data_IF_539729627891
#
_entry.id   IF_539729627891
#
_cell.length_a   1.000
_cell.length_b   1.000
_cell.length_c   1.000
_cell.angle_alpha   90.00
_cell.angle_beta   90.00
_cell.angle_gamma   90.00
#
_symmetry.space_group_name_H-M   'P 1'
#
loop_
_entity.id
_entity.type
_entity.pdbx_description
1 polymer ?
#
# COMPACT_ATOMS: atom_id res chain seq x y z
N UNK A 1 15.71 -13.30 -19.03
CA UNK A 1 16.43 -13.22 -17.19
C UNK A 1 17.87 -12.67 -17.09
N UNK A 2 18.05 -11.88 -16.37
CA UNK A 2 18.93 -11.51 -15.90
C UNK A 2 19.13 -11.55 -14.28
N UNK A 3 19.46 -12.59 -13.91
CA UNK A 3 20.07 -13.13 -12.15
C UNK A 3 20.56 -11.74 -11.28
N UNK A 4 20.40 -10.59 -12.08
CA UNK A 4 20.65 -9.26 -11.40
C UNK A 4 19.11 -8.32 -11.13
N UNK A 5 17.98 -8.94 -11.67
CA UNK A 5 16.72 -8.58 -11.06
C UNK A 5 16.31 -9.06 -9.86
N UNK A 6 16.18 -10.52 -9.72
CA UNK A 6 15.72 -10.86 -8.53
C UNK A 6 17.08 -10.91 -7.14
N UNK A 7 17.99 -10.54 -7.65
CA UNK A 7 19.21 -10.50 -6.46
C UNK A 7 18.83 -9.19 -6.07
N UNK A 8 18.33 -7.77 -6.68
CA UNK A 8 18.30 -6.51 -6.57
C UNK A 8 16.64 -6.45 -5.41
N UNK A 9 15.86 -7.75 -6.19
CA UNK A 9 14.73 -7.43 -4.72
C UNK A 9 15.19 -8.27 -3.71
N UNK A 10 15.70 -9.54 -3.71
CA UNK A 10 15.77 -10.25 -2.62
C UNK A 10 16.94 -9.22 -2.05
N UNK A 11 18.16 -8.35 -2.07
CA UNK A 11 18.76 -7.84 -1.01
C UNK A 11 17.98 -6.26 -0.70
N UNK A 12 16.29 -6.19 -0.52
CA UNK A 12 15.50 -5.22 -0.30
C UNK A 12 15.28 -5.58 1.29
N UNK A 13 15.19 -7.13 1.64
CA UNK A 13 14.88 -7.49 2.49
C UNK A 13 15.43 -7.63 3.85
N UNK A 14 17.01 -7.35 3.57
CA UNK A 14 17.96 -7.65 4.77
C UNK A 14 18.80 -6.32 5.70
N UNK A 15 18.11 -5.06 5.71
CA UNK A 15 18.83 -4.02 6.45
C UNK A 15 17.77 -3.26 7.81
N UNK A 16 17.86 -3.67 8.85
CA UNK A 16 17.06 -2.91 10.25
C UNK A 16 17.18 -1.43 10.12
N UNK A 17 16.48 -1.06 9.27
CA UNK A 17 16.08 0.06 9.10
C UNK A 17 14.67 0.81 10.08
N UNK A 18 14.94 2.02 11.04
CA UNK A 18 13.64 2.07 11.81
C UNK A 18 12.78 2.28 10.91
N UNK A 19 11.88 1.27 11.33
CA UNK A 19 10.44 1.38 10.69
C UNK A 19 9.37 2.58 10.90
N UNK A 20 8.69 2.89 10.21
CA UNK A 20 8.29 4.29 10.09
C UNK A 20 6.71 4.27 10.78
N UNK A 21 5.97 2.71 11.05
CA UNK A 21 4.93 2.91 11.98
C UNK A 21 5.36 2.98 13.64
N UNK A 22 6.71 3.64 13.90
CA UNK A 22 7.40 3.48 15.43
C UNK A 22 7.12 2.75 16.44
N UNK A 23 6.14 1.47 16.12
CA UNK A 23 6.19 -0.25 16.63
C UNK A 23 7.63 -0.80 16.68
N UNK A 24 8.09 -1.18 17.94
CA UNK A 24 8.95 -1.94 18.08
C UNK A 24 8.19 -3.35 18.09
N UNK A 25 8.55 -4.18 17.52
CA UNK A 25 7.72 -5.67 17.56
C UNK A 25 7.87 -6.41 18.71
N UNK A 26 6.91 -7.28 19.45
CA UNK A 26 7.48 -7.78 20.59
C UNK A 26 8.32 -9.18 20.20
N UNK A 27 9.30 -9.46 20.28
CA UNK A 27 9.79 -10.42 20.16
C UNK A 27 9.02 -11.44 21.14
N UNK A 28 9.05 -12.73 20.39
CA UNK A 28 7.73 -13.91 20.87
C UNK A 28 8.67 -14.19 22.11
N UNK A 29 8.07 -13.86 23.09
CA UNK A 29 8.15 -14.68 24.53
C UNK A 29 7.55 -16.22 24.67
N UNK A 30 9.01 -16.85 24.70
CA UNK A 30 8.47 -17.99 24.76
C UNK A 30 7.36 -18.27 26.68
N UNK A 31 6.51 -18.55 26.56
CA UNK A 31 5.42 -19.66 27.46
C UNK A 31 4.66 -18.56 27.98
N UNK A 32 3.20 -18.51 28.13
CA UNK A 32 2.24 -18.72 28.92
C UNK A 32 1.15 -19.05 28.28
N UNK A 33 -0.07 -20.15 29.41
CA UNK A 33 -1.00 -20.40 28.53
C UNK A 33 -2.18 -19.23 28.28
N UNK A 34 -3.01 -19.56 27.15
CA UNK A 34 -4.55 -19.18 27.14
C UNK A 34 -5.15 -20.16 26.16
N UNK A 35 -4.83 -21.45 26.70
CA UNK A 35 -5.29 -23.16 26.06
C UNK A 35 -6.88 -23.01 26.04
N UNK A 36 -7.98 -22.46 26.83
CA UNK A 36 -8.84 -22.32 26.75
C UNK A 36 -10.17 -21.53 26.00
N UNK A 37 -9.65 -20.49 25.52
CA UNK A 37 -10.11 -19.86 24.30
C UNK A 37 -9.91 -19.65 23.05
N UNK A 38 -8.77 -20.37 22.77
CA UNK A 38 -8.00 -21.04 21.48
C UNK A 38 -8.78 -21.77 20.83
N UNK A 39 -8.75 -22.91 21.10
CA UNK A 39 -10.32 -24.16 20.42
C UNK A 39 -11.22 -23.75 19.97
N UNK A 40 -12.06 -22.88 20.54
CA UNK A 40 -13.28 -21.98 19.34
C UNK A 40 -13.11 -21.25 18.96
N UNK A 41 -11.69 -20.61 18.20
CA UNK A 41 -11.06 -19.70 17.80
C UNK A 41 -10.36 -20.16 15.92
N UNK A 42 -10.20 -21.57 16.45
CA UNK A 42 -8.84 -21.96 15.14
C UNK A 42 -9.44 -23.03 14.86
N UNK A 43 -10.94 -23.13 14.83
CA UNK A 43 -11.26 -24.24 13.84
C UNK A 43 -11.60 -23.63 12.36
N UNK A 44 -10.32 -23.27 12.01
CA UNK A 44 -10.48 -22.84 10.26
C UNK A 44 -11.57 -23.69 9.59
N UNK A 45 -12.38 -23.15 8.64
CA UNK A 45 -12.83 -23.75 7.66
C UNK A 45 -12.47 -24.26 6.84
N UNK A 46 -12.69 -25.67 6.64
CA UNK A 46 -11.60 -26.44 5.75
C UNK A 46 -11.43 -25.73 4.48
N UNK A 47 -10.47 -26.01 4.00
CA UNK A 47 -10.77 -24.88 2.12
C UNK A 47 -10.05 -23.42 2.38
N UNK A 48 -10.01 -22.75 3.09
CA UNK A 48 -9.76 -21.55 3.04
C UNK A 48 -7.93 -21.16 3.14
N UNK A 49 -7.40 -20.78 2.06
CA UNK A 49 -6.01 -20.42 1.96
C UNK A 49 -5.20 -19.77 3.15
N UNK A 50 -4.77 -20.64 4.37
CA UNK A 50 -3.56 -19.95 5.31
C UNK A 50 -2.44 -19.35 4.76
N UNK A 51 -2.09 -18.09 5.50
CA UNK A 51 -0.95 -17.56 5.10
C UNK A 51 -0.22 -17.62 6.12
N UNK A 52 0.94 -18.39 5.60
CA UNK A 52 2.18 -18.37 6.77
C UNK A 52 3.34 -17.15 6.51
N UNK A 53 3.83 -17.55 7.64
CA UNK A 53 5.08 -16.31 8.69
C UNK A 53 5.98 -15.73 7.45
N UNK A 54 6.24 -16.15 6.36
CA UNK A 54 7.07 -15.90 5.27
C UNK A 54 6.07 -14.95 4.40
N UNK A 55 5.07 -15.28 4.08
CA UNK A 55 4.15 -15.27 3.04
C UNK A 55 3.70 -13.46 4.07
N UNK A 56 3.01 -13.50 5.27
CA UNK A 56 2.51 -12.17 6.06
C UNK A 56 3.87 -11.01 5.93
N UNK A 57 5.02 -11.87 5.83
CA UNK A 57 5.84 -10.65 5.79
C UNK A 57 6.10 -10.11 4.83
N UNK A 58 6.01 -10.60 3.67
CA UNK A 58 6.42 -9.91 2.09
C UNK A 58 5.09 -9.52 1.78
N UNK A 59 3.99 -10.18 1.85
CA UNK A 59 2.50 -9.38 0.87
C UNK A 59 2.62 -7.85 2.12
N UNK A 60 2.54 -7.01 1.56
CA UNK A 60 2.14 -5.25 1.50
C UNK A 60 0.97 -5.64 2.34
N UNK A 61 0.86 -4.59 3.43
CA UNK A 61 -0.72 -4.42 4.58
C UNK A 61 -1.56 -4.30 3.61
N UNK A 62 -1.30 -3.38 2.99
CA UNK A 62 -2.55 -2.62 1.84
C UNK A 62 -3.42 -3.28 0.92
N UNK A 63 -2.91 -4.60 0.94
CA UNK A 63 -3.79 -5.61 0.18
C UNK A 63 -4.49 -6.40 0.97
N UNK A 64 -3.98 -6.97 2.37
CA UNK A 64 -4.58 -7.79 2.77
C UNK A 64 -3.72 -7.58 4.44
N UNK A 65 -4.57 -6.94 5.32
CA UNK A 65 -5.94 -7.05 5.64
C UNK A 65 -6.32 -5.36 5.30
N UNK A 66 -5.52 -4.60 4.52
CA UNK A 66 -5.87 -2.94 4.40
C UNK A 66 -5.08 -2.10 5.54
N UNK A 67 -5.22 -1.01 5.05
CA UNK A 67 -4.72 -0.15 5.98
C UNK A 67 -5.63 0.47 7.24
N UNK A 68 -6.67 0.63 6.98
CA UNK A 68 -7.49 1.37 7.62
C UNK A 68 -7.47 2.20 8.52
N UNK A 69 -6.83 3.67 7.90
CA UNK A 69 -6.94 4.74 8.89
C UNK A 69 -7.03 5.75 8.00
N UNK A 70 -7.43 6.70 9.20
CA UNK A 70 -8.44 8.03 9.03
C UNK A 70 -8.01 8.92 7.99
N UNK A 71 -6.37 8.85 7.71
CA UNK A 71 -5.58 10.06 6.84
C UNK A 71 -4.88 9.25 6.12
N UNK A 72 -5.35 9.30 4.59
CA UNK A 72 -4.14 8.72 3.61
C UNK A 72 -3.70 9.81 2.57
N UNK A 73 -2.77 9.49 1.78
CA UNK A 73 -2.00 10.51 0.91
C UNK A 73 -1.40 9.16 -0.21
N UNK A 74 -2.25 10.10 -1.22
CA UNK A 74 -1.08 9.12 -2.52
C UNK A 74 -0.47 9.88 -3.25
N UNK A 75 0.61 9.92 -3.58
CA UNK A 75 1.67 10.09 -4.51
C UNK A 75 2.25 9.56 -5.23
N UNK A 76 1.88 10.28 -6.41
CA UNK A 76 2.32 9.28 -8.00
C UNK A 76 3.49 10.36 -8.42
N UNK A 77 4.52 9.55 -8.80
CA UNK A 77 5.86 9.94 -9.12
C UNK A 77 5.64 9.37 -10.65
N UNK A 78 6.93 10.43 -11.15
CA UNK A 78 6.91 9.97 -12.29
C UNK A 78 9.12 9.61 -12.10
N UNK A 79 9.53 8.79 -13.04
CA UNK A 79 11.18 8.69 -13.47
C UNK A 79 11.83 9.03 -14.43
N UNK A 80 12.93 10.00 -14.21
CA UNK A 80 13.35 10.12 -15.48
C UNK A 80 15.27 9.67 -15.13
N UNK A 81 15.41 9.39 -14.62
CA UNK A 81 16.75 8.38 -14.27
C UNK A 81 16.82 7.16 -13.69
N UNK A 82 16.75 6.23 -14.24
CA UNK A 82 16.94 4.98 -13.87
C UNK A 82 17.41 4.53 -12.84
N UNK A 83 19.08 4.63 -12.82
CA UNK A 83 19.97 4.42 -11.30
C UNK A 83 19.62 4.92 -10.12
N UNK A 84 18.92 6.38 -10.52
CA UNK A 84 18.31 7.09 -9.32
C UNK A 84 17.24 6.61 -8.83
N UNK A 85 16.46 6.16 -9.57
CA UNK A 85 15.13 5.66 -9.07
C UNK A 85 15.42 4.49 -8.72
N UNK A 86 16.29 3.33 -9.17
CA UNK A 86 16.56 2.31 -8.21
C UNK A 86 17.43 2.31 -6.95
N UNK A 87 18.16 3.63 -6.59
CA UNK A 87 18.99 4.29 -5.37
C UNK A 87 17.62 4.40 -4.22
N UNK A 88 16.14 5.31 -5.06
CA UNK A 88 15.13 5.43 -4.33
C UNK A 88 14.52 4.44 -3.95
N UNK A 89 14.30 3.41 -4.71
CA UNK A 89 13.36 2.74 -4.23
C UNK A 89 14.00 1.74 -3.41
N UNK A 90 15.50 1.29 -3.61
CA UNK A 90 16.10 0.59 -2.37
C UNK A 90 16.08 1.25 -0.35
N UNK A 91 16.30 2.54 -0.69
CA UNK A 91 15.90 3.59 0.50
C UNK A 91 14.36 3.19 0.69
N UNK A 92 13.33 3.16 -0.24
CA UNK A 92 11.77 3.49 0.33
C UNK A 92 11.66 1.70 0.46
N UNK A 93 11.84 0.74 0.12
CA UNK A 93 12.01 -0.98 0.09
C UNK A 93 11.79 -1.14 1.87
N UNK A 94 12.30 -1.05 2.48
CA UNK A 94 12.73 -1.19 4.34
C UNK A 94 11.48 -0.81 4.95
N UNK A 95 10.64 0.41 4.32
CA UNK A 95 9.97 1.01 5.06
C UNK A 95 8.41 0.72 4.42
N UNK A 96 8.29 0.28 3.61
CA UNK A 96 6.85 -0.92 3.19
C UNK A 96 6.31 -1.51 4.22
N UNK A 97 5.15 -0.92 5.04
CA UNK A 97 4.64 -2.05 5.48
C UNK A 97 3.74 -3.31 4.98
N UNK A 98 4.47 -4.44 5.49
CA UNK A 98 4.08 -5.74 5.33
C UNK A 98 2.73 -6.23 6.28
N UNK A 99 2.00 -7.13 5.53
CA UNK A 99 0.73 -7.51 6.70
C UNK A 99 0.81 -8.28 7.40
N UNK A 100 1.85 -8.32 8.09
CA UNK A 100 2.16 -8.83 9.93
C UNK A 100 2.50 -8.01 10.27
N UNK A 101 3.41 -6.70 9.95
CA UNK A 101 2.67 -5.60 11.34
C UNK A 101 1.21 -5.11 11.18
N UNK A 102 0.60 -4.90 9.91
CA UNK A 102 -0.88 -4.50 10.16
C UNK A 102 -1.56 -5.42 11.31
N UNK A 103 -1.45 -7.20 10.81
CA UNK A 103 -1.48 -8.09 11.95
C UNK A 103 -1.62 -7.40 13.37
N UNK A 104 -0.65 -7.65 13.59
CA UNK A 104 -0.03 -7.44 14.92
C UNK A 104 -0.46 -5.92 15.48
N UNK A 105 -0.14 -5.12 14.70
CA UNK A 105 -1.18 -3.88 14.93
C UNK A 105 -2.58 -4.18 15.67
N UNK A 106 -3.15 -4.60 14.54
CA UNK A 106 -4.69 -5.02 14.66
C UNK A 106 -5.10 -5.91 16.04
N UNK A 107 -4.16 -6.45 16.44
CA UNK A 107 -4.04 -8.10 16.90
C UNK A 107 -3.85 -7.30 18.53
N UNK A 108 -2.53 -6.48 18.99
CA UNK A 108 -2.47 -5.23 20.10
C UNK A 108 -3.49 -4.39 20.51
N UNK A 109 -3.89 -3.95 19.25
CA UNK A 109 -5.03 -3.00 19.66
C UNK A 109 -6.58 -3.34 19.98
N UNK A 110 -6.76 -4.41 19.29
CA UNK A 110 -8.11 -5.47 19.78
C UNK A 110 -8.11 -6.21 21.36
N UNK A 111 -6.58 -6.21 21.84
CA UNK A 111 -6.01 -6.30 23.18
C UNK A 111 -6.54 -5.41 24.12
N UNK A 112 -5.74 -4.23 23.50
CA UNK A 112 -5.88 -3.32 24.75
C UNK A 112 -7.50 -2.81 25.10
N UNK A 113 -8.18 -2.84 23.63
CA UNK A 113 -9.71 -2.51 23.62
C UNK A 113 -10.41 -3.43 24.74
N UNK A 114 -10.19 -4.90 24.65
CA UNK A 114 -10.47 -5.45 25.71
C UNK A 114 -10.32 -5.36 27.16
N UNK A 115 -9.32 -5.09 27.35
CA UNK A 115 -9.15 -4.46 28.60
C UNK A 115 -9.16 -2.57 29.14
N UNK A 116 -9.24 -1.75 28.21
CA UNK A 116 -9.47 -0.44 28.58
C UNK A 116 -10.40 -0.43 28.28
N UNK A 117 -11.41 -0.60 27.67
CA UNK A 117 -12.50 -0.58 26.98
C UNK A 117 -12.17 0.75 25.84
N UNK A 118 -11.44 1.06 25.89
CA UNK A 118 -10.77 2.29 24.49
C UNK A 118 -11.61 2.30 23.39
N UNK A 119 -12.00 2.89 22.43
CA UNK A 119 -12.02 2.95 21.12
C UNK A 119 -11.07 3.19 20.17
N UNK A 120 -9.98 3.93 20.75
CA UNK A 120 -9.13 4.36 20.17
C UNK A 120 -7.31 3.75 20.38
N UNK A 121 -6.54 3.60 19.66
CA UNK A 121 -5.33 2.91 19.59
C UNK A 121 -4.49 3.74 20.73
N UNK A 122 -3.53 3.05 21.61
CA UNK A 122 -2.57 4.12 22.52
C UNK A 122 -1.51 4.54 21.78
N UNK A 123 -1.37 3.55 20.65
CA UNK A 123 0.06 4.35 19.74
C UNK A 123 -0.99 4.27 17.75
N UNK A 124 -0.33 5.46 18.16
CA UNK A 124 -0.43 6.09 16.75
C UNK A 124 0.49 5.52 15.47
N UNK A 125 0.03 4.62 13.97
CA UNK A 125 0.67 3.97 13.50
C UNK A 125 0.43 4.68 12.11
N UNK A 126 1.66 5.10 11.35
CA UNK A 126 1.86 5.03 10.11
C UNK A 126 2.48 3.91 9.32
N UNK A 127 1.56 3.80 8.18
CA UNK A 127 1.68 2.53 7.39
C UNK A 127 1.80 3.59 5.65
N UNK A 128 3.31 2.62 5.01
CA UNK A 128 3.40 2.48 3.53
C UNK A 128 3.31 1.56 2.96
N UNK A 129 2.30 1.96 1.43
CA UNK A 129 2.15 1.11 0.72
C UNK A 129 2.88 1.57 -1.01
N UNK A 130 2.94 0.64 -2.20
CA UNK A 130 4.24 1.14 -3.11
C UNK A 130 3.73 0.20 -3.86
N UNK A 131 3.20 0.53 -5.39
CA UNK A 131 2.82 0.46 -6.77
C UNK A 131 3.75 0.63 -7.49
N UNK A 132 3.50 -0.05 -8.64
CA UNK A 132 4.69 0.03 -9.83
C UNK A 132 3.58 -0.12 -11.22
N UNK A 133 3.86 0.74 -12.33
CA UNK A 133 3.25 1.33 -13.36
C UNK A 133 3.72 -0.04 -14.46
N UNK A 134 3.23 -0.28 -15.30
CA UNK A 134 3.76 -1.14 -16.97
C UNK A 134 4.95 0.25 -17.22
N UNK A 135 4.53 1.47 -17.44
CA UNK A 135 5.78 2.01 -17.90
C UNK A 135 7.41 2.42 -17.32
N UNK A 136 7.18 2.14 -16.06
CA UNK A 136 8.19 1.98 -15.11
C UNK A 136 8.88 0.35 -14.70
N UNK A 137 7.82 -0.43 -14.97
CA UNK A 137 8.88 -1.88 -15.23
C UNK A 137 9.10 -1.87 -16.35
N UNK A 138 8.67 -1.17 -18.19
CA UNK A 138 9.57 -0.85 -19.21
C UNK A 138 10.81 -0.21 -18.89
N UNK A 139 10.96 0.39 -18.24
CA UNK A 139 11.88 1.56 -17.79
C UNK A 139 12.88 0.95 -16.90
N UNK A 140 12.24 0.08 -16.01
CA UNK A 140 13.09 -0.25 -15.27
C UNK A 140 13.90 -1.75 -15.18
N UNK A 141 12.98 -2.82 -15.99
CA UNK A 141 13.13 -4.21 -16.39
C UNK A 141 13.28 -4.32 -17.85
N UNK A 142 12.65 -3.46 -18.43
CA UNK A 142 12.85 -4.05 -20.31
C UNK A 142 11.14 -4.74 -20.81
N UNK A 143 10.63 -4.56 -21.98
CA UNK A 143 9.57 -5.12 -22.28
C UNK A 143 9.33 -6.03 -22.21
N UNK A 144 10.26 -7.34 -22.48
CA UNK A 144 10.10 -8.95 -22.17
C UNK A 144 9.85 -8.89 -20.52
N UNK A 145 10.35 -8.31 -19.33
CA UNK A 145 9.62 -8.26 -18.09
C UNK A 145 8.26 -8.14 -17.84
N UNK A 146 7.63 -7.23 -18.39
CA UNK A 146 6.62 -6.64 -19.10
C UNK A 146 5.61 -7.90 -19.31
N UNK A 147 6.16 -8.77 -20.11
CA UNK A 147 5.28 -9.50 -21.08
C UNK A 147 5.03 -11.31 -19.73
N UNK A 148 5.59 -10.83 -18.88
CA UNK A 148 5.98 -12.01 -18.21
C UNK A 148 4.70 -11.84 -16.71
N UNK A 149 4.77 -10.49 -16.73
CA UNK A 149 3.72 -9.84 -15.56
C UNK A 149 2.85 -9.58 -15.59
N UNK A 150 1.75 -9.65 -15.25
CA UNK A 150 0.47 -8.65 -14.84
C UNK A 150 -0.35 -9.40 -15.97
N UNK A 151 -1.68 -9.07 -15.87
CA UNK A 151 -2.69 -9.36 -16.82
C UNK A 151 -2.93 -8.82 -18.15
N UNK A 152 -3.86 -9.03 -18.98
CA UNK A 152 -3.61 -8.18 -19.71
C UNK A 152 -3.94 -7.09 -19.86
N UNK A 153 -4.52 -6.37 -19.41
CA UNK A 153 -5.19 -4.60 -19.06
C UNK A 153 -4.14 -3.97 -18.13
N UNK A 154 -3.39 -4.20 -17.80
CA UNK A 154 -2.40 -3.94 -16.78
C UNK A 154 -1.13 -3.79 -18.01
N UNK A 155 -1.10 -4.74 -18.86
CA UNK A 155 -0.20 -4.65 -20.10
C UNK A 155 -0.42 -3.61 -21.04
N UNK A 156 -1.85 -3.34 -21.47
CA UNK A 156 -2.15 -1.97 -21.79
C UNK A 156 -2.06 -0.84 -21.70
N UNK A 157 -2.45 -0.43 -20.13
CA UNK A 157 -2.46 0.52 -19.17
C UNK A 157 -3.86 0.98 -19.72
N UNK A 158 -4.12 2.47 -18.36
CA UNK A 158 -5.50 2.59 -18.48
C UNK A 158 -6.29 3.22 -19.35
N UNK A 159 -5.28 4.51 -19.66
CA UNK A 159 -5.36 5.34 -20.33
C UNK A 159 -6.01 4.50 -22.25
N UNK A 160 -4.84 3.61 -22.32
CA UNK A 160 -5.50 2.76 -23.88
C UNK A 160 -6.57 2.27 -23.97
N UNK A 161 -7.17 1.80 -22.47
CA UNK A 161 -8.56 0.88 -22.39
C UNK A 161 -9.74 1.94 -22.08
N UNK A 162 -9.69 3.38 -21.92
CA UNK A 162 -10.31 4.24 -21.42
C UNK A 162 -12.00 3.82 -21.87
N UNK A 163 -11.87 4.00 -23.50
CA UNK A 163 -12.75 3.65 -24.45
C UNK A 163 -13.88 2.30 -23.81
N UNK A 164 -12.89 1.76 -23.97
CA UNK A 164 -13.64 0.09 -23.16
C UNK A 164 -14.12 0.24 -21.86
N UNK A 165 -13.62 0.89 -20.97
CA UNK A 165 -13.84 1.11 -19.76
C UNK A 165 -15.42 1.89 -19.96
N UNK A 166 -15.77 2.47 -21.00
CA UNK A 166 -16.82 3.68 -20.80
C UNK A 166 -16.81 4.79 -20.66
N UNK A 167 -15.69 5.46 -20.89
CA UNK A 167 -14.97 6.78 -20.68
C UNK A 167 -15.54 7.58 -21.94
N UNK A 168 -15.53 8.77 -22.16
CA UNK A 168 -15.97 9.58 -23.03
C UNK A 168 -14.78 8.99 -24.25
N UNK A 169 -15.56 9.47 -25.16
CA UNK A 169 -14.35 9.25 -26.21
C UNK A 169 -14.26 10.77 -27.04
N UNK A 170 -14.64 11.77 -26.62
CA UNK A 170 -14.50 13.19 -27.28
C UNK A 170 -13.37 14.05 -26.28
N UNK A 171 -12.36 14.36 -26.70
CA UNK A 171 -11.52 15.18 -26.00
C UNK A 171 -12.10 16.40 -25.13
N UNK A 172 -12.73 16.93 -25.74
CA UNK A 172 -13.91 17.82 -24.97
C UNK A 172 -14.45 17.50 -23.89
N UNK A 173 -14.65 16.54 -23.85
CA UNK A 173 -15.77 15.82 -22.91
C UNK A 173 -15.75 15.69 -21.44
N UNK A 174 -16.05 16.09 -20.11
CA UNK A 174 -15.39 15.89 -19.02
C UNK A 174 -15.05 14.85 -18.76
N UNK A 175 -14.14 14.14 -18.19
CA UNK A 175 -13.72 12.71 -18.04
C UNK A 175 -12.95 11.75 -19.13
N UNK A 176 -12.79 12.92 -20.44
CA UNK A 176 -11.80 11.82 -21.58
C UNK A 176 -10.60 11.93 -20.39
N UNK A 177 -9.91 10.79 -21.31
CA UNK A 177 -8.48 10.32 -20.53
C UNK A 177 -7.23 11.70 -20.38
N UNK A 178 -7.52 12.60 -21.53
CA UNK A 178 -6.55 13.67 -21.76
C UNK A 178 -6.58 14.57 -20.65
N UNK A 179 -7.86 14.41 -19.99
CA UNK A 179 -7.98 15.36 -18.67
C UNK A 179 -8.14 14.43 -17.60
N UNK A 180 -7.11 13.45 -17.47
CA UNK A 180 -7.14 12.95 -16.46
C UNK A 180 -6.23 13.36 -15.52
N UNK A 181 -5.82 13.43 -14.57
CA UNK A 181 -4.85 14.19 -13.56
C UNK A 181 -4.12 12.92 -13.44
N UNK A 182 -3.94 11.92 -13.47
CA UNK A 182 -3.26 11.03 -13.34
C UNK A 182 -3.66 9.47 -14.44
N UNK A 183 -2.95 9.11 -15.14
CA UNK A 183 -2.97 7.77 -15.58
C UNK A 183 -3.23 8.03 -17.19
N UNK A 184 -3.72 9.54 -17.62
CA UNK A 184 -4.23 9.80 -18.80
C UNK A 184 -2.91 9.68 -19.68
N UNK A 185 -3.03 9.94 -21.08
CA UNK A 185 -2.04 10.27 -21.87
C UNK A 185 -0.74 10.55 -21.52
N UNK A 186 -0.85 11.77 -21.41
CA UNK A 186 0.33 12.70 -20.73
C UNK A 186 0.51 12.93 -19.17
N UNK A 187 -0.30 12.09 -18.42
CA UNK A 187 -0.32 12.35 -17.11
C UNK A 187 -0.18 11.03 -16.43
N UNK A 188 0.79 10.08 -17.37
CA UNK A 188 1.23 8.29 -16.54
C UNK A 188 2.27 8.55 -15.28
N UNK A 189 1.67 7.92 -14.32
CA UNK A 189 2.63 7.89 -13.22
C UNK A 189 3.52 6.60 -13.40
N UNK A 190 4.43 6.97 -12.97
CA UNK A 190 5.81 5.84 -12.87
C UNK A 190 5.06 4.58 -11.64
N UNK A 191 5.32 5.43 -10.65
CA UNK A 191 4.89 4.61 -8.95
C UNK A 191 4.21 5.64 -8.28
N UNK A 192 3.37 4.79 -7.38
CA UNK A 192 2.44 5.30 -6.55
C UNK A 192 3.06 4.79 -5.22
N UNK A 193 3.39 5.43 -4.14
CA UNK A 193 3.34 5.67 -3.13
C UNK A 193 2.26 5.54 -2.43
N UNK A 194 1.64 4.73 -1.23
CA UNK A 194 0.41 5.11 -0.55
C UNK A 194 0.96 5.04 0.69
N UNK A 195 0.76 6.49 1.42
CA UNK A 195 0.91 7.01 3.36
C UNK A 195 -1.01 6.70 3.32
N UNK A 196 -0.48 5.62 4.97
CA UNK A 196 -1.76 6.05 5.66
C UNK A 196 -1.15 6.06 7.25
N UNK A 197 -1.91 7.15 7.82
CA UNK A 197 -1.97 7.57 9.38
C UNK A 197 -2.72 7.41 10.15
N UNK A 198 -2.95 7.56 11.30
CA UNK A 198 -4.05 7.93 12.08
C UNK A 198 -3.57 9.28 12.74
N UNK A 199 -2.96 10.23 12.28
CA UNK A 199 -3.01 11.58 12.17
C UNK A 199 -2.58 12.25 11.23
N UNK A 200 -3.00 13.48 11.14
CA UNK A 200 -2.39 14.14 9.55
C UNK A 200 -0.99 14.94 9.75
N UNK A 201 -0.27 14.97 10.86
CA UNK A 201 0.92 15.66 11.41
C UNK A 201 1.68 14.46 10.56
N UNK A 202 1.42 13.27 11.26
CA UNK A 202 2.17 12.09 11.03
C UNK A 202 2.06 11.60 9.04
N UNK A 203 0.99 11.80 9.14
CA UNK A 203 0.79 11.45 7.43
C UNK A 203 1.91 12.76 6.44
N UNK A 204 1.16 13.91 7.44
CA UNK A 204 2.26 14.62 6.44
C UNK A 204 4.21 14.60 6.51
N UNK A 205 4.31 14.49 7.56
CA UNK A 205 5.78 14.06 7.94
C UNK A 205 6.36 12.97 7.02
N UNK A 206 5.87 11.58 7.44
CA UNK A 206 6.24 10.60 6.31
C UNK A 206 6.30 11.11 4.87
N UNK A 207 4.98 11.74 4.60
CA UNK A 207 5.14 12.24 3.04
C UNK A 207 6.15 13.11 2.74
N UNK A 208 6.13 14.21 3.10
CA UNK A 208 7.51 14.83 3.19
C UNK A 208 8.69 14.23 3.01
N UNK A 209 9.08 13.54 4.26
CA UNK A 209 10.72 12.71 4.10
C UNK A 209 10.53 11.47 2.35
N UNK A 210 9.38 10.97 2.01
CA UNK A 210 8.96 10.32 0.91
C UNK A 210 9.51 11.35 -0.49
N UNK A 211 8.58 12.52 -0.34
CA UNK A 211 9.06 13.63 -1.48
C UNK A 211 10.26 14.34 -1.35
N UNK A 212 10.78 14.69 -0.33
CA UNK A 212 12.31 14.87 -0.64
C UNK A 212 13.34 14.26 -0.73
N UNK A 213 13.19 12.77 -0.62
CA UNK A 213 14.02 11.36 -0.92
C UNK A 213 14.04 11.33 -2.46
N UNK A 214 12.48 11.08 -3.28
CA UNK A 214 12.03 10.86 -4.24
C UNK A 214 13.39 12.39 -5.25
N UNK A 215 12.85 13.79 -4.80
CA UNK A 215 13.36 14.50 -5.27
C UNK A 215 15.07 14.50 -5.56
N UNK A 216 15.42 14.07 -4.08
CA UNK A 216 16.76 14.13 -4.05
C UNK A 216 17.13 12.93 -5.47
N UNK A 217 16.80 11.85 -5.13
CA UNK A 217 16.73 11.39 -6.38
C UNK A 217 16.81 11.10 -7.58
N UNK A 218 15.91 12.68 -8.20
CA UNK A 218 15.37 12.70 -9.35
C UNK A 218 14.29 12.43 -10.30
N UNK A 219 13.38 12.15 -9.05
CA UNK A 219 12.09 11.76 -8.98
C UNK A 219 11.15 13.05 -9.05
N UNK A 220 10.40 13.00 -10.17
CA UNK A 220 9.58 14.41 -9.84
C UNK A 220 7.78 14.17 -9.81
N UNK A 221 6.95 14.51 -8.50
CA UNK A 221 5.66 14.50 -8.73
C UNK A 221 4.90 15.09 -9.62
N UNK A 222 4.11 13.80 -10.16
CA UNK A 222 2.89 14.34 -11.22
C UNK A 222 1.79 14.54 -10.91
N UNK A 223 1.52 14.05 -9.36
CA UNK A 223 -0.14 14.51 -8.82
C UNK A 223 0.12 13.53 -7.24
N UNK A 224 -0.92 14.79 -6.26
CA UNK A 224 -0.47 14.42 -5.02
C UNK A 224 -1.92 14.85 -4.38
N UNK A 225 -2.56 13.34 -3.82
CA UNK A 225 -3.75 13.47 -3.34
C UNK A 225 -4.28 12.96 -1.85
N UNK A 226 -4.77 13.92 -1.19
CA UNK A 226 -4.85 13.92 0.41
C UNK A 226 -6.29 13.08 0.28
N UNK A 227 -6.43 12.68 1.45
CA UNK A 227 -7.56 11.55 1.21
C UNK A 227 -8.02 11.52 2.99
N UNK A 228 -9.00 12.14 3.46
CA UNK A 228 -9.61 11.47 4.71
C UNK A 228 -11.01 11.28 5.01
N UNK A 229 -11.11 10.26 5.87
CA UNK A 229 -12.38 9.99 6.50
C UNK A 229 -13.55 11.51 6.50
N UNK A 230 -14.89 10.87 6.20
CA UNK A 230 -15.42 12.24 6.41
C UNK A 230 -15.47 12.54 7.83
N UNK A 231 -15.86 13.78 8.59
CA UNK A 231 -16.32 14.24 9.75
C UNK A 231 -17.35 13.57 10.41
N UNK A 232 -17.20 13.23 11.74
CA UNK A 232 -18.28 13.24 12.31
C UNK A 232 -19.09 11.80 12.20
N UNK A 233 -20.58 12.13 11.90
CA UNK A 233 -21.64 10.94 11.51
C UNK A 233 -21.31 10.32 10.55
N UNK A 234 -20.50 10.87 9.34
CA UNK A 234 -20.59 10.46 8.25
C UNK A 234 -19.06 9.47 8.26
N UNK A 235 -18.38 9.39 9.25
CA UNK A 235 -16.69 8.78 9.10
C UNK A 235 -17.29 6.87 8.85
N UNK A 236 -16.60 6.75 7.68
CA UNK A 236 -16.75 5.15 7.18
C UNK A 236 -17.82 5.61 6.22
N UNK A 237 -18.35 6.33 5.54
CA UNK A 237 -19.14 6.51 4.39
C UNK A 237 -18.39 7.45 3.57
N UNK A 238 -19.05 6.93 2.30
CA UNK A 238 -18.46 7.49 0.82
C UNK A 238 -19.49 8.54 0.92
N UNK A 239 -19.25 9.58 0.07
CA UNK A 239 -19.62 10.89 0.00
C UNK A 239 -21.04 10.65 -0.54
N UNK A 240 -21.65 9.91 -1.17
CA UNK A 240 -23.25 9.81 -1.27
C UNK A 240 -23.91 9.56 -0.12
N UNK A 241 -23.18 9.19 0.92
CA UNK A 241 -23.71 8.70 2.41
C UNK A 241 -23.91 7.33 2.01
N UNK A 242 -23.55 6.60 1.54
CA UNK A 242 -23.20 5.29 2.08
C UNK A 242 -22.10 4.69 2.52
N UNK A 243 -22.37 3.69 3.59
CA UNK A 243 -21.20 3.26 4.31
C UNK A 243 -20.71 2.56 3.09
N UNK A 244 -18.72 2.21 3.26
CA UNK A 244 -18.20 2.33 2.27
C UNK A 244 -17.32 1.09 3.08
N UNK A 245 -17.25 0.00 2.61
CA UNK A 245 -16.35 -1.18 2.80
C UNK A 245 -17.34 -2.59 3.56
N UNK A 246 -18.40 -2.48 3.55
CA UNK A 246 -19.62 -3.44 4.44
C UNK A 246 -19.44 -5.26 3.57
N UNK A 247 -18.86 -4.90 2.01
CA UNK A 247 -18.17 -6.47 1.95
C UNK A 247 -16.60 -6.67 1.02
N UNK A 248 -16.08 -6.91 1.64
CA UNK A 248 -14.69 -7.26 1.00
C UNK A 248 -14.70 -8.94 0.73
N UNK A 249 -13.54 -9.32 -0.02
CA UNK A 249 -13.98 -10.79 -0.15
C UNK A 249 -13.28 -11.38 1.35
N UNK A 250 -13.44 -12.77 1.72
CA UNK A 250 -12.68 -13.23 3.19
C UNK A 250 -11.22 -13.35 2.79
N UNK A 251 -10.48 -13.06 4.05
CA UNK A 251 -8.90 -13.41 3.76
C UNK A 251 -8.21 -13.34 4.89
N UNK A 252 -8.69 -14.59 6.11
CA UNK A 252 -7.77 -14.68 7.45
C UNK A 252 -6.57 -15.23 7.41
N UNK A 253 -5.55 -14.73 8.69
CA UNK A 253 -4.51 -14.54 8.85
C UNK A 253 -4.36 -14.97 10.33
#
# INVERSE_FOLDING_TARGET
MSDQGAEALAGLIGSGVQRLSGIDLPQAAAGQSIDSLKAIADAAPTGEPVFDAAATADIQGNVIPGFNKDYQRFLFLSLSEVEAARSWLHWLAPRLSSMQEVLDFRREFRRERLLTGQTDPSKAATWTAFAVSRTAIVKLLGKEALGDMGDEAFRQGMASRSTYLGDPTQPATPGHRDGWCVGGTDSEADFLVIVAADTPEDLNAAAAEILERAASNGLTITFDQACANLPGELAGHEHSGSRTACRNPASEA
#
